data_IF_121491575395
#
_entry.id   IF_121491575395
#
_cell.length_a   1.000
_cell.length_b   1.000
_cell.length_c   1.000
_cell.angle_alpha   90.00
_cell.angle_beta   90.00
_cell.angle_gamma   90.00
#
_symmetry.space_group_name_H-M   'P 1'
#
loop_
_entity.id
_entity.type
_entity.pdbx_description
1 polymer ?
#
# COMPACT_ATOMS: atom_id res chain seq x y z
N UNK A 1 31.58 29.51 -6.00
CA UNK A 1 31.17 28.36 -5.84
C UNK A 1 29.77 28.15 -6.08
N UNK A 2 29.33 27.65 -7.26
CA UNK A 2 28.09 27.77 -7.57
C UNK A 2 26.70 26.97 -6.18
N UNK A 3 25.93 27.89 -5.42
CA UNK A 3 25.03 27.33 -4.78
C UNK A 3 23.84 26.48 -6.03
N UNK A 4 24.27 25.12 -5.99
CA UNK A 4 22.26 25.07 -7.04
C UNK A 4 21.14 24.36 -5.87
N UNK A 5 20.20 25.27 -5.98
CA UNK A 5 18.55 25.17 -5.39
C UNK A 5 18.20 23.96 -5.58
N UNK A 6 18.48 22.79 -4.89
CA UNK A 6 17.81 21.29 -5.30
C UNK A 6 16.35 21.50 -5.12
N UNK A 7 15.43 21.27 -6.14
CA UNK A 7 14.24 21.55 -5.92
C UNK A 7 14.25 19.78 -6.05
N UNK A 8 13.46 19.24 -4.43
CA UNK A 8 13.66 18.27 -3.90
C UNK A 8 12.19 17.88 -4.68
N UNK A 9 11.45 17.48 -6.09
CA UNK A 9 10.17 17.42 -6.42
C UNK A 9 10.03 16.14 -7.13
N UNK A 10 11.03 15.63 -7.81
CA UNK A 10 10.63 14.74 -8.49
C UNK A 10 10.88 12.69 -7.70
N UNK A 11 11.69 12.72 -7.06
CA UNK A 11 12.03 11.51 -6.13
C UNK A 11 11.06 11.38 -5.04
N UNK A 12 9.92 12.61 -4.74
CA UNK A 12 9.01 12.12 -3.43
C UNK A 12 8.04 11.54 -3.79
N UNK A 13 7.80 10.29 -3.13
CA UNK A 13 6.62 9.25 -3.59
C UNK A 13 5.09 9.98 -3.54
N UNK A 14 4.53 9.63 -4.53
CA UNK A 14 3.53 10.87 -4.83
C UNK A 14 2.44 10.57 -3.47
N UNK A 15 2.19 11.71 -2.62
CA UNK A 15 1.39 12.09 -1.78
C UNK A 15 0.08 13.39 -2.51
N UNK A 16 -1.15 12.56 -2.62
CA UNK A 16 -2.26 13.10 -3.17
C UNK A 16 -2.42 13.05 -1.77
N UNK A 17 -2.82 14.56 -1.38
CA UNK A 17 -3.47 15.58 -0.01
C UNK A 17 -3.81 14.37 0.81
N UNK A 18 -2.23 14.26 1.48
CA UNK A 18 -1.97 13.43 2.59
C UNK A 18 -2.24 11.93 2.56
N UNK A 19 -2.70 11.38 1.27
CA UNK A 19 -3.19 9.62 1.19
C UNK A 19 -1.45 9.84 0.29
N UNK A 20 -0.59 8.12 0.40
CA UNK A 20 0.46 8.26 0.19
C UNK A 20 -0.14 7.00 -1.04
N UNK A 21 0.82 6.86 -2.29
CA UNK A 21 0.89 6.25 -3.35
C UNK A 21 0.44 4.74 -3.13
N UNK A 22 0.71 4.13 -2.12
CA UNK A 22 0.62 2.82 -2.10
C UNK A 22 -0.70 2.12 -1.23
N UNK A 23 -1.25 3.47 -0.77
CA UNK A 23 -2.18 3.46 0.30
C UNK A 23 -3.52 3.95 -1.31
N UNK A 24 -3.26 4.50 -2.04
CA UNK A 24 -4.13 4.93 -2.86
C UNK A 24 -4.48 4.20 -3.84
N UNK A 25 -3.32 3.46 -4.56
CA UNK A 25 -3.93 1.75 -5.11
C UNK A 25 -5.01 0.65 -4.73
N UNK A 26 -4.68 0.95 -3.37
CA UNK A 26 -5.72 -0.22 -2.34
C UNK A 26 -7.08 0.40 -2.54
N UNK A 27 -7.14 1.73 -1.98
CA UNK A 27 -8.81 2.26 -2.30
C UNK A 27 -9.16 2.07 -3.39
N UNK A 28 -8.26 2.50 -4.40
CA UNK A 28 -8.64 2.55 -6.24
C UNK A 28 -9.42 0.79 -6.29
N UNK A 29 -8.36 0.01 -6.14
CA UNK A 29 -8.48 -0.98 -6.28
C UNK A 29 -10.05 -1.58 -5.46
N UNK A 30 -9.93 -1.18 -4.07
CA UNK A 30 -10.68 -1.76 -3.31
C UNK A 30 -12.58 -1.32 -4.06
N UNK A 31 -12.41 0.65 -4.37
CA UNK A 31 -13.42 0.76 -5.05
C UNK A 31 -14.00 -0.11 -6.34
N UNK A 32 -12.95 -0.66 -7.48
CA UNK A 32 -13.40 -1.10 -8.75
C UNK A 32 -13.96 -2.88 -7.95
N UNK A 33 -13.46 -3.51 -6.56
CA UNK A 33 -14.01 -4.23 -6.29
C UNK A 33 -15.19 -4.20 -5.87
N UNK A 34 -15.90 -3.52 -5.17
CA UNK A 34 -16.88 -2.69 -4.44
C UNK A 34 -17.72 -2.70 -5.85
N UNK A 35 -17.48 -1.95 -6.50
CA UNK A 35 -18.72 -1.64 -7.78
C UNK A 35 -18.80 -3.25 -8.93
N UNK A 36 -17.86 -3.67 -8.80
CA UNK A 36 -18.02 -5.18 -9.90
C UNK A 36 -18.76 -6.13 -8.51
N UNK A 37 -18.90 -6.01 -7.20
CA UNK A 37 -19.76 -6.57 -6.03
C UNK A 37 -21.14 -6.42 -6.63
N UNK A 38 -21.11 -4.98 -6.75
CA UNK A 38 -22.34 -4.34 -6.76
C UNK A 38 -23.27 -4.84 -8.24
N UNK A 39 -22.50 -5.19 -9.54
CA UNK A 39 -22.91 -5.35 -10.30
C UNK A 39 -23.20 -6.68 -10.46
N UNK A 40 -22.43 -8.12 -9.74
CA UNK A 40 -22.69 -8.87 -9.57
C UNK A 40 -24.22 -9.68 -8.76
N UNK A 41 -24.18 -8.81 -7.40
CA UNK A 41 -25.39 -8.13 -6.74
C UNK A 41 -26.39 -7.90 -7.77
N UNK A 42 -26.70 -7.11 -8.63
CA UNK A 42 -27.55 -6.52 -9.59
C UNK A 42 -27.74 -7.80 -10.39
N UNK A 43 -26.44 -9.01 -11.33
CA UNK A 43 -27.25 -9.40 -12.07
C UNK A 43 -27.82 -10.86 -11.36
N UNK A 44 -27.50 -10.93 -9.69
CA UNK A 44 -28.05 -12.03 -8.91
C UNK A 44 -29.93 -11.44 -9.07
N UNK A 45 -30.31 -10.10 -9.14
CA UNK A 45 -31.56 -9.98 -9.05
C UNK A 45 -31.85 -9.56 -7.42
N UNK A 46 -30.82 -9.32 -6.91
CA UNK A 46 -31.20 -8.29 -5.95
C UNK A 46 -31.65 -6.71 -5.91
N UNK A 47 -32.83 -6.46 -5.06
CA UNK A 47 -33.19 -5.41 -5.15
C UNK A 47 -32.84 -3.82 -5.26
N UNK A 48 -32.99 -3.12 -6.10
CA UNK A 48 -32.13 -1.71 -6.30
C UNK A 48 -31.54 -0.88 -5.13
N UNK A 49 -32.12 -1.00 -4.06
CA UNK A 49 -32.24 -0.42 -3.07
C UNK A 49 -30.98 -0.57 -2.16
N UNK A 50 -31.09 -2.18 -2.01
CA UNK A 50 -30.34 -3.10 -1.17
C UNK A 50 -28.82 -3.07 -1.72
N UNK A 51 -28.91 -2.89 -3.26
CA UNK A 51 -27.50 -3.23 -3.84
C UNK A 51 -26.97 -1.69 -3.94
N UNK A 52 -27.56 -0.72 -4.16
CA UNK A 52 -26.95 0.50 -3.88
C UNK A 52 -27.09 0.75 -2.39
N UNK A 53 -27.45 0.13 -1.60
CA UNK A 53 -26.47 0.35 0.25
C UNK A 53 -26.14 -0.26 0.43
N UNK A 54 -25.69 -1.78 -0.01
CA UNK A 54 -24.77 -2.60 0.09
C UNK A 54 -23.51 -1.88 -0.34
N UNK A 55 -23.44 -1.25 -1.75
CA UNK A 55 -22.45 -0.82 -2.83
C UNK A 55 -21.89 0.20 -2.13
N UNK A 56 -22.86 1.03 -1.65
CA UNK A 56 -22.28 2.55 -0.52
C UNK A 56 -22.03 2.23 0.39
N UNK A 57 -22.28 1.05 1.10
CA UNK A 57 -21.68 0.84 2.62
C UNK A 57 -19.91 -0.24 2.46
N UNK A 58 -19.88 -0.50 1.47
CA UNK A 58 -18.79 -1.33 0.61
C UNK A 58 -17.77 -0.23 0.67
N UNK A 59 -18.27 0.53 -0.53
CA UNK A 59 -17.30 2.09 -0.87
C UNK A 59 -16.94 2.37 0.27
N UNK A 60 -17.55 3.23 1.17
CA UNK A 60 -17.35 4.03 2.42
C UNK A 60 -16.38 3.26 3.65
N UNK A 61 -16.90 1.87 3.72
CA UNK A 61 -16.14 1.27 4.35
C UNK A 61 -14.69 0.80 3.68
N UNK A 62 -14.55 1.10 2.53
CA UNK A 62 -13.12 0.71 1.81
C UNK A 62 -12.17 2.08 1.85
N UNK A 63 -12.51 2.81 1.63
CA UNK A 63 -12.11 4.48 1.79
C UNK A 63 -11.66 4.45 3.30
N UNK A 64 -12.67 4.68 4.30
CA UNK A 64 -12.40 5.02 5.38
C UNK A 64 -11.18 3.90 6.53
N UNK A 65 -11.20 2.48 5.86
CA UNK A 65 -10.06 1.20 5.99
C UNK A 65 -8.69 2.14 5.59
N UNK A 66 -8.66 2.75 4.28
CA UNK A 66 -7.71 3.23 3.83
C UNK A 66 -7.19 4.22 4.28
N UNK A 67 -7.80 5.22 5.14
CA UNK A 67 -7.48 6.57 5.13
C UNK A 67 -6.99 5.96 7.38
N UNK A 68 -8.03 4.89 7.36
CA UNK A 68 -7.25 4.26 8.99
C UNK A 68 -5.71 3.24 8.90
N UNK A 69 -5.27 3.17 7.80
CA UNK A 69 -4.74 2.06 7.06
C UNK A 69 -2.96 3.37 7.43
N UNK A 70 -3.41 4.53 6.06
CA UNK A 70 -2.70 5.61 6.00
C UNK A 70 -1.72 5.96 7.17
N UNK A 71 -2.93 6.43 8.03
CA UNK A 71 -2.65 7.40 9.23
C UNK A 71 -2.10 6.12 10.10
N UNK A 72 -2.30 4.61 10.63
CA UNK A 72 -1.54 4.26 11.28
C UNK A 72 -0.09 3.55 10.93
N UNK A 73 0.03 3.33 9.86
CA UNK A 73 1.62 2.73 9.14
C UNK A 73 2.19 3.59 8.52
N UNK A 74 1.92 4.62 7.71
CA UNK A 74 2.71 5.73 7.05
C UNK A 74 3.32 4.96 5.42
N UNK A 75 4.51 6.24 5.17
CA UNK A 75 4.61 6.03 3.95
C UNK A 75 5.14 4.40 4.02
N UNK A 76 6.03 3.66 4.91
CA UNK A 76 6.79 2.68 5.12
C UNK A 76 6.52 1.91 5.64
N UNK A 77 5.32 1.95 6.30
CA UNK A 77 4.83 0.92 7.47
C UNK A 77 4.63 -0.68 7.35
N UNK A 78 3.90 -0.66 5.73
CA UNK A 78 3.02 -1.56 4.72
C UNK A 78 4.41 -2.55 4.54
N UNK A 79 4.91 -1.67 3.96
CA UNK A 79 6.92 -2.36 3.46
C UNK A 79 7.61 -2.94 4.68
N UNK A 80 7.76 -2.19 5.57
CA UNK A 80 7.79 -2.90 7.13
C UNK A 80 7.48 -4.22 7.67
N UNK A 81 6.38 -4.01 7.60
CA UNK A 81 4.95 -5.06 8.20
C UNK A 81 5.57 -6.50 7.16
N UNK A 82 5.82 -6.42 6.16
CA UNK A 82 6.10 -7.31 5.21
C UNK A 82 7.01 -7.86 5.22
N UNK A 83 8.55 -6.75 5.26
CA UNK A 83 10.03 -6.95 5.70
C UNK A 83 9.87 -8.09 7.07
N UNK A 84 9.17 -7.43 7.85
CA UNK A 84 9.27 -8.43 8.97
C UNK A 84 8.47 -9.69 9.24
N UNK A 85 7.40 -10.24 8.31
CA UNK A 85 6.87 -11.44 8.02
C UNK A 85 7.56 -12.15 7.39
N UNK A 86 8.12 -11.45 6.21
CA UNK A 86 9.41 -12.41 5.65
C UNK A 86 10.69 -12.77 5.70
N UNK A 87 10.86 -12.17 6.99
CA UNK A 87 11.93 -12.06 7.66
C UNK A 87 12.68 -14.30 8.00
N UNK A 88 13.67 -14.56 7.41
CA UNK A 88 14.26 -15.85 7.50
C UNK A 88 14.34 -15.88 8.82
N UNK A 89 14.06 -17.02 9.55
CA UNK A 89 14.26 -17.30 11.02
C UNK A 89 15.65 -17.43 11.66
N UNK A 90 16.32 -17.45 10.17
CA UNK A 90 17.94 -18.29 10.45
C UNK A 90 18.42 -18.16 9.33
N UNK A 91 19.67 -17.39 9.31
CA UNK A 91 20.41 -16.85 8.21
C UNK A 91 21.88 -17.80 8.53
N UNK A 92 21.61 -19.11 7.82
CA UNK A 92 22.81 -19.68 8.40
C UNK A 92 24.04 -19.59 6.90
N UNK A 93 25.43 -18.77 7.64
CA UNK A 93 26.17 -18.41 6.73
C UNK A 93 27.32 -19.85 6.83
N UNK A 94 27.95 -20.01 6.08
CA UNK A 94 28.92 -20.94 6.06
C UNK A 94 30.46 -20.88 5.47
N UNK A 95 30.43 -19.08 5.47
CA UNK A 95 31.52 -18.59 5.20
C UNK A 95 31.60 -17.60 6.49
N UNK A 96 32.85 -17.80 6.78
CA UNK A 96 33.79 -16.68 7.69
C UNK A 96 33.15 -15.18 7.55
N UNK A 97 32.66 -14.82 8.49
CA UNK A 97 31.96 -13.29 8.94
C UNK A 97 32.97 -12.23 7.95
N UNK A 98 34.00 -12.24 8.33
CA UNK A 98 35.07 -11.23 7.49
C UNK A 98 35.43 -11.69 5.86
N UNK A 99 34.97 -12.69 5.71
CA UNK A 99 35.14 -12.81 3.92
C UNK A 99 33.52 -12.52 3.26
N UNK A 100 32.80 -12.05 3.82
CA UNK A 100 31.38 -11.36 3.86
C UNK A 100 31.98 -10.45 3.59
N UNK A 101 32.34 -9.27 4.66
CA UNK A 101 32.58 -7.73 4.73
C UNK A 101 33.57 -7.67 3.99
N UNK A 102 34.56 -8.52 3.49
CA UNK A 102 35.25 -7.89 2.05
C UNK A 102 34.72 -8.07 0.76
N UNK A 103 33.84 -8.45 0.41
CA UNK A 103 33.61 -9.12 -0.82
C UNK A 103 32.35 -7.71 -1.40
N UNK A 104 31.80 -6.90 -0.66
CA UNK A 104 30.98 -5.98 -0.57
C UNK A 104 31.86 -4.71 -0.80
N UNK A 105 33.09 -5.04 -0.88
CA UNK A 105 33.91 -3.33 -1.21
C UNK A 105 34.57 -3.58 -2.42
N UNK A 106 34.08 -3.94 -4.03
CA UNK A 106 34.75 -3.55 -4.82
C UNK A 106 33.44 -3.13 -5.72
#
# INVERSE_FOLDING_TARGET
MTTFEIHKGVDAPVEFKGLRSQYLFICAGGLIGAFLIVVVLYMCGVGQFLCLGVGGALAAGVVMLTYRLNEKYGTYGLMKALAVKLHPRRITNRRRVKRLIRSSHV
#
